data_IF_520835427862
#
_entry.id   IF_520835427862
#
_cell.length_a   1.000
_cell.length_b   1.000
_cell.length_c   1.000
_cell.angle_alpha   90.00
_cell.angle_beta   90.00
_cell.angle_gamma   90.00
#
_symmetry.space_group_name_H-M   'P 1'
#
loop_
_entity.id
_entity.type
_entity.pdbx_description
1 polymer ?
#
# COMPACT_ATOMS: atom_id res chain seq x y z
N UNK A 1 -6.09 -20.46 -7.50
CA UNK A 1 -5.66 -19.72 -5.96
C UNK A 1 -6.22 -18.24 -5.94
N UNK A 2 -7.01 -18.15 -5.67
CA UNK A 2 -7.80 -16.66 -5.18
C UNK A 2 -6.65 -15.96 -4.19
N UNK A 3 -5.59 -14.89 -4.73
CA UNK A 3 -5.17 -14.22 -3.90
C UNK A 3 -6.13 -12.98 -2.93
N UNK A 4 -6.06 -13.72 -1.94
CA UNK A 4 -7.07 -12.78 -1.50
C UNK A 4 -6.66 -11.04 -1.71
N UNK A 5 -7.44 -10.28 -1.80
CA UNK A 5 -6.86 -9.06 -1.91
C UNK A 5 -6.35 -8.47 -0.53
N UNK A 6 -4.94 -8.33 -0.47
CA UNK A 6 -4.22 -7.47 0.51
C UNK A 6 -5.18 -6.15 1.03
N UNK A 7 -5.72 -6.52 2.75
CA UNK A 7 -6.13 -4.79 2.83
C UNK A 7 -4.88 -3.75 3.08
N UNK A 8 -4.93 -3.02 3.54
CA UNK A 8 -4.10 -2.12 3.58
C UNK A 8 -3.60 -2.13 5.08
N UNK A 9 -4.41 -2.97 6.05
CA UNK A 9 -4.22 -3.21 7.23
C UNK A 9 -3.11 -4.14 7.50
N UNK A 10 -3.57 -5.11 6.63
CA UNK A 10 -2.47 -6.22 6.41
C UNK A 10 -1.07 -5.58 6.03
N UNK A 11 -1.02 -4.76 5.20
CA UNK A 11 0.31 -4.10 4.31
C UNK A 11 0.86 -3.47 5.45
N UNK A 12 0.03 -2.75 5.81
CA UNK A 12 0.32 -1.85 7.42
C UNK A 12 1.35 -2.88 8.72
N UNK A 13 0.47 -3.86 8.65
CA UNK A 13 1.51 -5.22 10.05
C UNK A 13 2.59 -5.77 9.39
N UNK A 14 2.51 -5.67 7.93
CA UNK A 14 3.64 -6.40 7.39
C UNK A 14 5.10 -5.42 7.64
N UNK A 15 4.65 -4.04 7.60
CA UNK A 15 5.88 -3.15 7.76
C UNK A 15 6.00 -2.79 9.59
N UNK A 16 4.99 -3.22 10.42
CA UNK A 16 5.31 -3.79 11.78
C UNK A 16 6.48 -4.67 11.93
N UNK A 17 6.05 -5.90 11.40
CA UNK A 17 6.54 -6.90 11.22
C UNK A 17 8.17 -7.22 11.13
N UNK A 18 8.37 -6.59 9.86
CA UNK A 18 9.79 -6.07 9.05
C UNK A 18 10.36 -5.18 9.84
N UNK A 19 10.32 -4.05 10.53
CA UNK A 19 10.58 -3.29 11.11
C UNK A 19 10.53 -2.10 10.47
N UNK A 20 10.07 -1.84 9.38
CA UNK A 20 10.11 -0.80 8.45
C UNK A 20 9.59 0.78 8.83
N UNK A 21 10.12 1.27 8.30
CA UNK A 21 9.47 2.65 8.38
C UNK A 21 8.05 3.36 7.68
N UNK A 22 8.61 2.85 6.49
CA UNK A 22 7.61 3.38 5.39
C UNK A 22 6.84 2.04 4.31
N UNK A 23 5.51 2.28 4.12
CA UNK A 23 4.98 1.52 3.21
C UNK A 23 4.55 2.69 1.93
N UNK A 24 5.41 1.83 0.64
CA UNK A 24 5.26 2.32 -0.50
C UNK A 24 4.24 1.66 -1.49
N UNK A 25 3.18 2.38 -2.24
CA UNK A 25 2.51 2.05 -2.93
C UNK A 25 2.52 2.71 -3.87
N UNK A 26 2.21 2.37 -5.41
CA UNK A 26 2.37 3.13 -6.64
C UNK A 26 2.07 2.21 -7.75
N UNK A 27 1.26 2.75 -8.55
CA UNK A 27 0.57 1.61 -10.01
C UNK A 27 2.07 1.67 -10.61
N UNK A 28 1.62 0.42 -11.14
CA UNK A 28 3.11 -0.21 -12.36
C UNK A 28 3.90 -0.74 -11.43
N UNK A 29 3.93 -0.66 -10.34
CA UNK A 29 5.01 -1.60 -8.94
C UNK A 29 4.20 -2.63 -8.04
N UNK A 30 5.19 -3.16 -7.46
CA UNK A 30 4.81 -3.90 -6.35
C UNK A 30 5.18 -3.35 -5.12
N UNK A 31 4.30 -3.35 -4.16
CA UNK A 31 4.37 -2.53 -2.88
C UNK A 31 5.94 -2.77 -2.51
N UNK A 32 6.23 -2.05 -1.64
CA UNK A 32 7.96 -1.88 -1.05
C UNK A 32 8.07 -1.39 0.35
N UNK A 33 8.52 -1.47 1.29
CA UNK A 33 8.70 -1.39 2.42
C UNK A 33 10.19 -0.66 2.52
N UNK A 34 10.32 0.44 3.61
CA UNK A 34 11.41 0.85 3.67
C UNK A 34 12.31 0.21 4.80
N UNK A 35 13.23 -0.66 4.92
CA UNK A 35 13.52 -1.36 5.99
C UNK A 35 15.16 -0.63 6.03
N UNK A 36 15.61 -0.01 7.29
CA UNK A 36 16.92 0.46 7.86
C UNK A 36 17.37 1.85 6.24
N UNK A 37 16.57 2.31 5.83
CA UNK A 37 17.19 2.85 4.96
C UNK A 37 16.49 2.43 3.67
N UNK A 38 16.75 1.18 2.68
CA UNK A 38 16.61 0.65 2.42
C UNK A 38 15.02 -0.17 1.48
N UNK A 39 15.11 0.02 0.70
CA UNK A 39 14.10 -0.29 -0.16
C UNK A 39 13.56 -1.48 -0.75
N UNK A 40 12.91 -2.60 0.15
CA UNK A 40 12.78 -3.88 -0.03
C UNK A 40 11.11 -4.07 -0.88
N UNK A 41 11.27 -5.13 -1.93
CA UNK A 41 9.86 -5.30 -2.31
C UNK A 41 9.31 -6.29 -1.64
N UNK A 42 7.80 -6.47 -1.22
CA UNK A 42 7.20 -7.20 -1.10
C UNK A 42 7.35 -8.22 -2.06
N UNK A 43 6.88 -9.36 -1.79
CA UNK A 43 6.77 -11.05 -2.63
C UNK A 43 5.07 -10.55 -3.03
N UNK A 44 4.57 -9.56 -3.88
CA UNK A 44 3.34 -9.63 -4.09
C UNK A 44 2.87 -8.75 -5.44
N UNK A 45 2.16 -9.43 -6.28
CA UNK A 45 1.61 -8.65 -7.51
C UNK A 45 2.21 -6.95 -7.65
N UNK A 46 2.07 -6.42 -8.99
CA UNK A 46 2.16 -5.47 -9.60
C UNK A 46 1.36 -4.76 -9.07
N UNK A 47 0.88 -3.37 -8.44
CA UNK A 47 0.03 -2.40 -8.36
C UNK A 47 -1.31 -1.91 -9.50
N UNK A 48 -1.90 -2.43 -10.25
CA UNK A 48 -3.37 -1.81 -11.07
C UNK A 48 -3.12 -0.17 -9.96
N UNK A 49 -3.50 0.73 -10.97
CA UNK A 49 -4.31 1.97 -10.70
C UNK A 49 -5.38 1.93 -9.68
N UNK A 50 -6.09 0.99 -10.25
CA UNK A 50 -7.33 0.78 -9.57
C UNK A 50 -7.30 0.23 -7.92
N UNK A 51 -6.31 -0.39 -8.05
CA UNK A 51 -6.00 -0.85 -5.83
C UNK A 51 -5.07 0.14 -5.39
N UNK A 52 -4.14 1.25 -6.07
CA UNK A 52 -3.79 2.20 -5.69
C UNK A 52 -4.68 2.89 -4.98
N UNK A 53 -5.56 3.43 -5.64
CA UNK A 53 -6.92 4.18 -5.25
C UNK A 53 -7.63 3.34 -4.73
N UNK A 54 -7.90 2.25 -4.47
CA UNK A 54 -9.03 1.52 -3.38
C UNK A 54 -8.08 1.49 -2.45
N UNK A 55 -6.68 1.33 -1.72
CA UNK A 55 -6.12 1.70 -0.84
C UNK A 55 -5.68 2.77 -0.36
N UNK A 56 -5.73 3.50 -1.15
CA UNK A 56 -5.61 5.16 -0.10
C UNK A 56 -7.22 5.56 0.05
N UNK A 57 -8.13 4.67 -0.72
CA UNK A 57 -9.50 5.34 -0.04
C UNK A 57 -10.05 4.91 1.04
N UNK A 58 -8.72 3.48 1.40
CA UNK A 58 -9.55 3.04 2.35
C UNK A 58 -9.69 3.31 3.90
N UNK A 59 -8.73 4.70 3.89
CA UNK A 59 -8.30 5.66 4.90
C UNK A 59 -8.79 6.82 5.25
N UNK A 60 -9.28 7.49 4.17
CA UNK A 60 -9.73 9.06 3.64
C UNK A 60 -11.34 8.76 4.34
N UNK A 61 -11.37 9.96 4.84
CA UNK A 61 -12.43 10.19 5.24
C UNK A 61 -13.40 11.33 3.87
N UNK A 62 -14.31 11.15 3.59
CA UNK A 62 -14.83 11.75 2.42
C UNK A 62 -14.65 13.11 2.28
N UNK A 63 -14.12 13.93 3.37
CA UNK A 63 -13.61 15.02 2.87
C UNK A 63 -12.06 15.07 2.17
N UNK A 64 -11.43 14.04 2.76
CA UNK A 64 -10.02 13.85 2.67
C UNK A 64 -10.45 13.23 0.74
N UNK A 65 -11.05 12.29 0.64
CA UNK A 65 -11.25 11.99 -0.89
C UNK A 65 -11.41 13.59 -1.88
N UNK A 66 -12.20 14.29 -1.14
CA UNK A 66 -12.91 14.71 -2.04
C UNK A 66 -11.93 16.12 -1.98
N UNK A 67 -10.97 16.59 -1.55
CA UNK A 67 -9.76 17.20 -1.43
C UNK A 67 -8.58 16.54 -2.28
N UNK A 68 -8.37 15.34 -2.37
CA UNK A 68 -7.53 14.81 -3.12
C UNK A 68 -7.92 14.84 -4.81
N UNK A 69 -9.10 14.51 -4.56
CA UNK A 69 -9.97 14.81 -6.34
C UNK A 69 -9.78 16.07 -6.69
N UNK A 70 -9.14 17.18 -6.37
CA UNK A 70 -9.60 18.16 -7.13
C UNK A 70 -7.83 18.97 -7.12
#
# INVERSE_FOLDING_TARGET
METTPLSLTELLNKVEDMHGSDLHLSAGSVPRIRVHGEMLPLNLPVLKPAETKRLAYSVMTDEQKFRFEQ
#
